data_IF_720663027905
#
_entry.id   IF_720663027905
#
_cell.length_a   1.000
_cell.length_b   1.000
_cell.length_c   1.000
_cell.angle_alpha   90.00
_cell.angle_beta   90.00
_cell.angle_gamma   90.00
#
_symmetry.space_group_name_H-M   'P 1'
#
loop_
_entity.id
_entity.type
_entity.pdbx_description
1 polymer ?
#
# COMPACT_ATOMS: atom_id res chain seq x y z
N UNK A 1 41.34 -80.70 21.73
CA UNK A 1 41.84 -80.16 23.15
C UNK A 1 41.78 -78.86 23.51
N UNK A 2 40.66 -78.35 24.34
CA UNK A 2 40.58 -78.50 25.69
C UNK A 2 42.00 -77.63 26.33
N UNK A 3 41.50 -76.90 27.20
CA UNK A 3 40.29 -76.97 28.55
C UNK A 3 40.46 -75.20 29.09
N UNK A 4 39.39 -74.88 29.68
CA UNK A 4 39.43 -73.89 31.03
C UNK A 4 40.94 -73.36 32.03
N UNK A 5 41.69 -72.14 32.54
CA UNK A 5 40.09 -71.08 33.09
C UNK A 5 41.19 -69.54 32.99
N UNK A 6 40.79 -68.77 33.34
CA UNK A 6 39.48 -68.49 34.19
C UNK A 6 39.77 -67.87 35.64
N UNK A 7 39.53 -66.37 35.94
CA UNK A 7 39.53 -65.57 37.29
C UNK A 7 38.33 -64.48 37.42
N UNK A 8 38.34 -64.17 38.52
CA UNK A 8 36.65 -63.46 38.57
C UNK A 8 36.86 -61.66 38.98
N UNK A 9 35.84 -61.01 39.45
CA UNK A 9 35.72 -59.86 39.33
C UNK A 9 35.90 -59.11 40.77
N UNK A 10 35.54 -58.26 41.59
CA UNK A 10 34.77 -57.03 40.86
C UNK A 10 35.27 -55.65 41.00
N UNK A 11 34.49 -54.61 41.08
CA UNK A 11 32.96 -53.90 40.82
C UNK A 11 33.26 -52.68 40.35
N UNK A 12 31.89 -51.97 39.81
CA UNK A 12 32.14 -51.38 38.60
C UNK A 12 31.61 -49.69 39.86
N UNK A 13 31.74 -48.70 38.55
CA UNK A 13 30.68 -47.62 38.45
C UNK A 13 30.47 -47.01 37.57
N UNK A 14 29.56 -46.54 37.38
CA UNK A 14 28.49 -46.00 36.22
C UNK A 14 28.25 -44.56 35.51
N UNK A 15 27.69 -44.42 34.39
CA UNK A 15 26.70 -43.27 33.93
C UNK A 15 27.80 -42.71 32.25
N UNK A 16 25.83 -42.38 31.72
CA UNK A 16 26.08 -41.39 30.51
C UNK A 16 26.61 -41.74 29.30
N UNK A 17 25.44 -42.29 28.54
CA UNK A 17 25.22 -42.89 27.37
C UNK A 17 25.24 -40.92 26.90
N UNK A 18 26.43 -40.18 25.93
CA UNK A 18 25.97 -39.06 25.43
C UNK A 18 25.81 -39.76 24.16
N UNK A 19 24.45 -39.26 24.02
CA UNK A 19 23.50 -39.57 22.59
C UNK A 19 23.96 -38.93 21.96
N UNK A 20 24.63 -38.57 20.62
CA UNK A 20 25.01 -37.98 20.04
C UNK A 20 23.71 -37.77 18.13
N UNK A 21 23.06 -37.31 18.65
CA UNK A 21 22.26 -36.58 17.58
C UNK A 21 22.71 -35.82 16.97
N UNK A 22 23.15 -36.43 15.62
CA UNK A 22 23.59 -35.25 14.68
C UNK A 22 22.06 -34.85 13.72
N UNK A 23 22.20 -33.45 13.99
CA UNK A 23 21.23 -32.88 13.16
C UNK A 23 21.32 -32.40 11.71
N UNK A 24 20.54 -33.34 11.06
CA UNK A 24 20.37 -32.87 9.64
C UNK A 24 20.10 -31.96 9.20
N UNK A 25 20.25 -30.54 8.97
CA UNK A 25 19.78 -29.09 8.91
C UNK A 25 18.86 -29.51 7.72
N UNK A 26 17.84 -29.35 7.60
CA UNK A 26 16.96 -29.54 6.35
C UNK A 26 17.36 -27.98 5.74
N UNK A 27 18.32 -28.27 4.50
CA UNK A 27 18.67 -26.74 3.27
C UNK A 27 16.99 -27.10 2.40
N UNK A 28 15.78 -26.54 3.09
CA UNK A 28 14.66 -26.65 2.11
C UNK A 28 13.55 -25.23 2.90
N UNK A 29 13.04 -23.89 1.97
CA UNK A 29 11.94 -23.95 1.95
C UNK A 29 12.08 -22.11 3.06
N UNK A 30 13.38 -21.76 3.67
CA UNK A 30 13.30 -20.25 4.34
C UNK A 30 13.37 -18.75 3.31
N UNK A 31 14.42 -19.08 2.21
CA UNK A 31 15.22 -18.18 1.68
C UNK A 31 14.23 -17.31 0.74
N UNK A 32 12.97 -17.80 0.08
CA UNK A 32 11.85 -17.32 -0.61
C UNK A 32 10.94 -16.36 0.32
N UNK A 33 10.88 -16.13 1.40
CA UNK A 33 10.31 -15.97 2.56
C UNK A 33 11.12 -14.42 3.18
N UNK A 34 12.25 -14.84 3.08
CA UNK A 34 13.00 -13.75 3.87
C UNK A 34 13.34 -12.66 2.91
N UNK A 35 13.48 -12.82 1.57
CA UNK A 35 13.66 -12.13 0.18
C UNK A 35 12.55 -11.52 -0.07
N UNK A 36 11.22 -11.89 0.10
CA UNK A 36 9.99 -10.95 -0.32
C UNK A 36 10.27 -10.22 1.09
N UNK A 37 10.55 -10.32 2.28
CA UNK A 37 10.67 -9.48 3.37
C UNK A 37 11.38 -8.41 3.49
N UNK A 38 12.01 -8.48 2.22
CA UNK A 38 13.30 -7.60 2.59
C UNK A 38 13.03 -6.27 1.42
N UNK A 39 11.68 -6.57 0.58
CA UNK A 39 11.64 -5.36 -0.37
C UNK A 39 10.03 -5.24 -0.09
N UNK A 40 9.74 -4.15 0.82
CA UNK A 40 8.89 -2.78 0.49
C UNK A 40 7.42 -3.77 0.35
N UNK A 41 7.26 -4.57 1.67
CA UNK A 41 5.41 -4.22 1.65
C UNK A 41 5.34 -6.27 2.43
N UNK A 42 4.20 -6.44 3.00
CA UNK A 42 4.33 -7.61 3.76
C UNK A 42 3.94 -8.95 2.37
N UNK A 43 4.50 -10.38 2.81
CA UNK A 43 3.46 -11.12 1.36
C UNK A 43 2.40 -11.44 1.80
N UNK A 44 1.27 -11.01 2.68
CA UNK A 44 0.01 -10.99 2.77
C UNK A 44 -0.65 -9.86 2.32
N UNK A 45 0.17 -8.26 2.16
CA UNK A 45 -0.62 -6.75 1.62
C UNK A 45 -0.40 -7.70 -0.17
N UNK A 46 0.29 -8.11 -0.48
CA UNK A 46 0.79 -8.35 -1.90
C UNK A 46 -0.21 -9.47 -2.45
N UNK A 47 -0.77 -10.01 -1.38
CA UNK A 47 -1.74 -11.40 -1.91
C UNK A 47 -3.02 -10.46 -1.91
N UNK A 48 -3.54 -9.73 -0.74
CA UNK A 48 -4.38 -9.06 -0.45
C UNK A 48 -5.13 -8.26 -1.68
N UNK A 49 -3.57 -7.63 -2.81
CA UNK A 49 -4.16 -6.48 -3.93
C UNK A 49 -4.03 -7.48 -4.78
N UNK A 50 -3.51 -8.30 -5.10
CA UNK A 50 -3.76 -9.56 -6.19
C UNK A 50 -4.67 -10.16 -6.37
N UNK A 51 -5.18 -10.81 -5.04
CA UNK A 51 -6.42 -11.74 -5.09
C UNK A 51 -7.74 -10.47 -5.51
N UNK A 52 -7.65 -9.27 -5.03
CA UNK A 52 -8.74 -8.29 -5.39
C UNK A 52 -8.65 -7.69 -6.75
N UNK A 53 -7.26 -7.54 -7.54
CA UNK A 53 -7.77 -7.13 -9.07
C UNK A 53 -7.91 -9.09 -9.66
N UNK A 54 -7.46 -9.75 -9.48
CA UNK A 54 -8.12 -10.97 -10.31
C UNK A 54 -9.54 -11.43 -9.71
N UNK A 55 -10.05 -11.19 -8.74
CA UNK A 55 -11.24 -11.56 -8.09
C UNK A 55 -11.80 -10.14 -9.21
N UNK A 56 -11.98 -8.73 -9.33
CA UNK A 56 -12.29 -7.86 -10.27
C UNK A 56 -12.69 -8.24 -12.05
N UNK A 57 -11.27 -9.66 -12.09
CA UNK A 57 -10.72 -9.40 -13.57
C UNK A 57 -12.08 -10.64 -13.81
N UNK A 58 -12.09 -11.53 -12.53
CA UNK A 58 -13.05 -13.00 -13.22
C UNK A 58 -14.61 -12.48 -13.14
N UNK A 59 -14.79 -11.45 -12.01
CA UNK A 59 -16.26 -10.94 -11.35
C UNK A 59 -16.70 -10.65 -13.31
N UNK A 60 -16.09 -9.78 -13.72
CA UNK A 60 -16.40 -8.71 -14.82
C UNK A 60 -16.21 -9.33 -16.49
N UNK A 61 -15.40 -10.69 -15.82
CA UNK A 61 -15.14 -11.73 -17.08
C UNK A 61 -16.74 -12.97 -16.75
N UNK A 62 -17.08 -13.18 -15.87
CA UNK A 62 -18.30 -13.81 -15.66
C UNK A 62 -19.37 -12.49 -15.84
N UNK A 63 -19.53 -11.52 -15.49
CA UNK A 63 -20.80 -10.25 -16.03
C UNK A 63 -20.68 -10.38 -17.61
N UNK A 64 -19.94 -10.24 -18.00
CA UNK A 64 -19.96 -10.39 -19.68
C UNK A 64 -19.76 -11.36 -20.25
N UNK A 65 -19.49 -12.74 -19.78
CA UNK A 65 -20.32 -14.23 -20.23
C UNK A 65 -21.95 -14.02 -20.13
N UNK A 66 -22.41 -14.01 -18.88
CA UNK A 66 -23.79 -13.75 -18.60
C UNK A 66 -24.30 -13.17 -19.52
N UNK A 67 -23.94 -11.90 -19.93
CA UNK A 67 -24.51 -10.76 -20.94
C UNK A 67 -24.60 -11.37 -22.57
N UNK A 68 -23.48 -12.28 -22.62
CA UNK A 68 -23.54 -12.32 -24.05
C UNK A 68 -24.41 -13.73 -23.96
N UNK A 69 -24.42 -14.52 -23.62
CA UNK A 69 -24.94 -15.73 -22.89
C UNK A 69 -26.87 -15.38 -23.64
N UNK A 70 -27.24 -14.54 -22.79
CA UNK A 70 -28.70 -13.94 -23.21
C UNK A 70 -28.94 -13.89 -24.72
N UNK A 71 -27.92 -13.20 -25.80
CA UNK A 71 -28.43 -13.37 -27.16
C UNK A 71 -28.65 -14.77 -28.04
N UNK A 72 -29.79 -14.90 -28.30
CA UNK A 72 -29.76 -16.09 -28.65
C UNK A 72 -29.46 -16.86 -30.14
N UNK A 73 -28.79 -16.29 -30.46
CA UNK A 73 -27.77 -15.84 -31.67
C UNK A 73 -26.79 -17.44 -31.45
N UNK A 74 -27.23 -18.49 -32.08
CA UNK A 74 -26.09 -19.12 -32.56
C UNK A 74 -25.06 -18.69 -32.72
N UNK A 75 -23.77 -18.37 -32.04
CA UNK A 75 -22.43 -18.68 -32.57
C UNK A 75 -22.71 -20.19 -33.34
N UNK A 76 -22.29 -20.37 -34.30
CA UNK A 76 -21.87 -21.80 -34.41
C UNK A 76 -20.53 -22.51 -34.29
N UNK A 77 -19.56 -21.18 -33.60
CA UNK A 77 -18.45 -21.95 -33.26
C UNK A 77 -18.44 -22.16 -31.58
N UNK A 78 -19.42 -21.75 -30.70
CA UNK A 78 -19.44 -21.72 -29.31
C UNK A 78 -21.26 -22.67 -28.87
N UNK A 79 -21.11 -23.22 -28.37
CA UNK A 79 -22.06 -23.76 -28.22
C UNK A 79 -22.47 -23.56 -26.50
N UNK A 80 -24.32 -23.51 -26.31
CA UNK A 80 -24.77 -22.58 -25.10
C UNK A 80 -24.22 -23.64 -23.99
N UNK A 81 -23.94 -25.07 -24.18
CA UNK A 81 -23.42 -25.96 -22.73
C UNK A 81 -22.00 -25.30 -22.51
N UNK A 82 -20.72 -24.81 -23.34
CA UNK A 82 -19.56 -24.01 -22.89
C UNK A 82 -19.85 -22.93 -22.31
N UNK A 83 -20.81 -21.70 -23.01
CA UNK A 83 -20.86 -20.56 -22.19
C UNK A 83 -21.45 -20.34 -20.98
N UNK A 84 -22.78 -21.74 -20.92
CA UNK A 84 -22.74 -21.97 -19.16
C UNK A 84 -22.26 -22.81 -18.56
N UNK A 85 -21.15 -23.22 -19.11
CA UNK A 85 -20.08 -24.29 -18.33
C UNK A 85 -18.84 -22.99 -17.93
N UNK A 86 -18.29 -22.01 -18.74
CA UNK A 86 -17.58 -21.69 -18.67
C UNK A 86 -17.78 -19.80 -17.77
N UNK A 87 -18.86 -19.73 -17.70
CA UNK A 87 -19.72 -19.05 -16.76
C UNK A 87 -20.15 -19.40 -15.56
N UNK A 88 -20.23 -21.08 -15.57
CA UNK A 88 -19.64 -21.04 -14.12
C UNK A 88 -18.60 -21.05 -13.50
N UNK A 89 -17.87 -21.59 -13.79
CA UNK A 89 -16.30 -21.64 -13.52
C UNK A 89 -15.62 -20.58 -13.20
N UNK A 90 -15.77 -19.57 -14.09
CA UNK A 90 -15.28 -18.16 -13.91
C UNK A 90 -15.64 -17.74 -12.50
N UNK A 91 -17.47 -17.60 -12.77
CA UNK A 91 -17.78 -17.73 -11.19
C UNK A 91 -17.71 -18.06 -10.15
N UNK A 92 -17.29 -18.92 -10.28
CA UNK A 92 -16.91 -20.44 -9.21
C UNK A 92 -15.01 -19.58 -8.54
N UNK A 93 -14.65 -19.26 -9.75
CA UNK A 93 -12.60 -19.08 -9.80
C UNK A 93 -12.83 -17.58 -9.27
N UNK A 94 -14.33 -16.22 -9.27
CA UNK A 94 -14.13 -15.29 -8.76
C UNK A 94 -14.22 -15.30 -7.35
N UNK A 95 -15.28 -16.39 -7.24
CA UNK A 95 -15.60 -16.86 -5.63
C UNK A 95 -14.37 -17.15 -5.01
N UNK A 96 -13.46 -17.94 -5.11
CA UNK A 96 -12.57 -18.54 -4.61
C UNK A 96 -11.51 -17.41 -4.36
N UNK A 97 -10.96 -16.39 -5.55
CA UNK A 97 -10.20 -15.44 -5.07
C UNK A 97 -11.03 -14.09 -4.22
N UNK A 98 -12.01 -14.09 -4.44
CA UNK A 98 -12.57 -12.98 -3.41
C UNK A 98 -12.62 -13.74 -1.73
N UNK A 99 -12.76 -15.11 -1.43
CA UNK A 99 -12.41 -15.56 -0.06
C UNK A 99 -10.82 -15.34 0.43
N UNK A 100 -9.80 -15.41 -1.39
CA UNK A 100 -8.74 -15.24 -0.79
C UNK A 100 -8.15 -13.48 -0.17
N UNK A 101 -8.94 -12.71 -1.12
CA UNK A 101 -8.73 -11.55 -0.98
C UNK A 101 -9.64 -11.18 0.82
N UNK A 102 -10.81 -11.47 0.92
CA UNK A 102 -11.31 -11.16 2.54
C UNK A 102 -10.25 -11.27 3.43
N UNK A 103 -9.88 -13.02 3.03
CA UNK A 103 -9.14 -13.40 3.72
C UNK A 103 -7.85 -12.67 4.42
N UNK A 104 -7.17 -12.40 2.98
CA UNK A 104 -5.98 -11.69 3.49
C UNK A 104 -5.96 -10.23 3.71
N UNK A 105 -7.02 -9.78 3.69
CA UNK A 105 -7.58 -8.03 4.53
C UNK A 105 -7.48 -8.11 5.87
N UNK A 106 -8.05 -9.06 6.42
CA UNK A 106 -8.61 -9.47 7.66
C UNK A 106 -7.49 -9.87 8.13
N UNK A 107 -6.35 -10.53 7.66
CA UNK A 107 -4.72 -11.04 7.80
C UNK A 107 -3.62 -10.11 8.30
N UNK A 108 -3.94 -9.51 7.43
CA UNK A 108 -2.81 -8.35 7.02
C UNK A 108 -2.81 -6.65 8.19
N UNK A 109 -3.83 -7.19 8.90
CA UNK A 109 -3.83 -6.16 10.42
C UNK A 109 -3.74 -5.37 10.46
N UNK A 110 -3.03 -4.68 8.97
CA UNK A 110 -2.76 -2.81 8.97
C UNK A 110 -3.81 -2.30 9.37
N UNK A 111 -5.06 -2.91 8.81
CA UNK A 111 -6.14 -1.72 9.73
C UNK A 111 -6.86 -2.72 10.04
N UNK A 112 -7.99 -1.78 11.44
CA UNK A 112 -8.64 -2.66 12.25
C UNK A 112 -10.11 -2.99 11.87
N UNK A 113 -9.78 -3.96 10.50
CA UNK A 113 -11.26 -4.31 10.43
C UNK A 113 -11.30 -6.14 10.83
N UNK A 114 -12.33 -6.32 11.31
CA UNK A 114 -12.85 -7.76 11.91
C UNK A 114 -13.77 -8.65 10.62
N UNK A 115 -13.92 -9.77 11.33
CA UNK A 115 -14.35 -10.89 9.89
C UNK A 115 -16.01 -10.55 10.03
N UNK A 116 -16.72 -9.51 10.93
CA UNK A 116 -17.49 -8.79 11.28
C UNK A 116 -17.89 -7.70 10.15
N UNK A 117 -16.96 -7.15 10.08
CA UNK A 117 -17.02 -6.13 9.27
C UNK A 117 -17.12 -6.67 7.49
N UNK A 118 -16.74 -7.57 7.10
CA UNK A 118 -16.90 -8.73 5.81
C UNK A 118 -18.44 -8.78 5.41
N UNK A 119 -19.37 -9.03 6.26
CA UNK A 119 -21.12 -9.31 6.70
C UNK A 119 -21.64 -8.36 6.87
N UNK A 120 -21.32 -7.60 7.76
CA UNK A 120 -22.08 -6.40 8.01
C UNK A 120 -21.83 -5.07 7.79
N UNK A 121 -22.45 -4.94 6.29
CA UNK A 121 -21.60 -3.63 5.58
C UNK A 121 -22.49 -2.10 6.85
N UNK A 122 -21.45 -1.59 6.69
CA UNK A 122 -21.54 0.07 7.47
C UNK A 122 -20.63 -0.15 8.75
N UNK A 123 -20.61 -1.64 9.35
CA UNK A 123 -20.50 -1.17 10.91
C UNK A 123 -19.03 -0.77 11.42
N UNK A 124 -18.26 -1.11 11.15
CA UNK A 124 -16.73 -0.67 11.20
C UNK A 124 -16.34 0.67 11.27
N UNK A 125 -15.93 1.41 11.83
CA UNK A 125 -15.22 2.70 12.13
C UNK A 125 -14.33 2.71 10.73
N UNK A 126 -13.22 2.06 10.27
CA UNK A 126 -12.17 2.19 9.38
C UNK A 126 -13.04 2.52 8.08
N UNK A 127 -13.02 3.12 7.18
CA UNK A 127 -13.60 3.47 6.02
C UNK A 127 -15.15 3.28 5.47
N UNK A 128 -16.13 3.20 6.41
CA UNK A 128 -17.24 2.75 6.89
C UNK A 128 -18.19 2.31 5.51
N UNK A 129 -18.45 3.47 4.61
CA UNK A 129 -18.83 3.57 3.47
C UNK A 129 -18.37 2.30 2.48
N UNK A 130 -16.74 2.65 2.41
CA UNK A 130 -16.13 1.80 1.37
C UNK A 130 -15.64 0.07 1.79
N UNK A 131 -15.81 0.11 2.72
CA UNK A 131 -15.77 -1.61 3.59
C UNK A 131 -17.07 -2.06 3.04
N UNK A 132 -18.06 -0.60 3.60
CA UNK A 132 -19.70 -1.50 3.66
C UNK A 132 -20.12 -2.16 1.74
N UNK A 133 -19.47 -1.38 0.93
CA UNK A 133 -20.03 -1.56 -0.19
C UNK A 133 -19.25 -2.76 -0.65
N UNK A 134 -18.14 -3.15 0.04
CA UNK A 134 -17.56 -4.10 -0.15
C UNK A 134 -18.13 -5.73 0.24
N UNK A 135 -18.45 -5.49 1.48
CA UNK A 135 -19.59 -6.39 2.28
C UNK A 135 -20.88 -6.88 1.30
N UNK A 136 -21.56 -5.44 1.18
CA UNK A 136 -22.65 -5.34 0.42
C UNK A 136 -22.75 -6.16 -0.99
N UNK A 137 -21.37 -6.10 -1.63
CA UNK A 137 -21.18 -6.47 -2.62
C UNK A 137 -20.86 -8.08 -2.43
N UNK A 138 -20.05 -9.09 -1.59
CA UNK A 138 -19.69 -9.81 -1.32
C UNK A 138 -20.98 -10.63 -0.64
N UNK A 139 -22.03 -10.16 0.39
CA UNK A 139 -23.66 -10.61 0.36
C UNK A 139 -24.39 -10.73 -0.40
N UNK A 140 -23.99 -9.95 -1.67
CA UNK A 140 -24.73 -10.05 -3.31
C UNK A 140 -24.12 -11.32 -3.62
N UNK A 141 -23.27 -11.28 -4.10
CA UNK A 141 -22.66 -12.69 -4.70
C UNK A 141 -22.83 -13.88 -4.23
N UNK A 142 -22.58 -14.02 -2.41
CA UNK A 142 -23.12 -15.04 -1.78
C UNK A 142 -24.65 -15.83 -1.81
N UNK A 143 -25.84 -14.43 -2.05
CA UNK A 143 -27.05 -14.70 -2.40
C UNK A 143 -27.20 -14.86 -3.47
N UNK A 144 -26.75 -14.63 -4.39
CA UNK A 144 -26.56 -15.20 -6.15
C UNK A 144 -26.26 -16.55 -5.81
N UNK A 145 -25.08 -16.99 -5.43
CA UNK A 145 -24.29 -17.97 -5.60
C UNK A 145 -25.40 -18.83 -4.60
N UNK A 146 -26.16 -19.09 -3.71
CA UNK A 146 -27.19 -19.64 -3.05
C UNK A 146 -28.27 -19.91 -3.99
N UNK A 147 -28.83 -19.05 -4.51
CA UNK A 147 -29.81 -19.03 -5.27
C UNK A 147 -29.59 -19.50 -6.93
N UNK A 148 -28.01 -19.61 -6.61
CA UNK A 148 -28.27 -20.26 -8.14
C UNK A 148 -28.25 -22.03 -8.08
N UNK A 149 -27.31 -21.72 -7.05
CA UNK A 149 -27.43 -23.67 -6.30
C UNK A 149 -28.81 -24.33 -6.53
N UNK A 150 -29.65 -23.29 -5.47
CA UNK A 150 -30.74 -23.65 -5.51
C UNK A 150 -32.66 -23.86 -6.67
N UNK A 151 -31.58 -23.02 -7.58
CA UNK A 151 -32.39 -22.77 -8.92
C UNK A 151 -33.55 -23.38 -9.33
N UNK A 152 -33.67 -25.13 -8.96
CA UNK A 152 -34.23 -25.84 -9.72
C UNK A 152 -35.96 -25.90 -8.52
N UNK A 153 -35.41 -25.62 -7.15
CA UNK A 153 -36.22 -25.53 -5.78
C UNK A 153 -36.95 -23.82 -6.24
N UNK A 154 -36.15 -23.11 -6.76
CA UNK A 154 -36.81 -21.81 -6.55
C UNK A 154 -37.73 -21.27 -8.01
N UNK A 155 -37.77 -21.82 -8.97
CA UNK A 155 -38.22 -21.75 -10.21
C UNK A 155 -37.40 -20.86 -10.95
N UNK A 156 -37.46 -20.49 -12.34
CA UNK A 156 -37.17 -19.70 -13.03
C UNK A 156 -37.31 -18.47 -12.98
N UNK A 157 -38.53 -17.67 -12.86
CA UNK A 157 -38.25 -16.39 -12.47
C UNK A 157 -38.26 -15.40 -11.37
N UNK A 158 -38.28 -16.63 -10.32
CA UNK A 158 -37.73 -15.65 -8.90
C UNK A 158 -35.98 -15.74 -8.73
N UNK A 159 -35.31 -17.46 -9.82
CA UNK A 159 -34.26 -16.87 -9.48
C UNK A 159 -34.03 -15.82 -10.47
N UNK A 160 -34.36 -15.91 -11.81
CA UNK A 160 -34.15 -14.80 -12.60
C UNK A 160 -34.11 -13.27 -12.09
N UNK A 161 -34.73 -13.25 -11.36
CA UNK A 161 -34.76 -11.54 -10.44
C UNK A 161 -33.55 -11.37 -9.88
N UNK A 162 -33.60 -12.30 -8.85
CA UNK A 162 -32.11 -12.42 -7.72
C UNK A 162 -30.83 -12.39 -8.61
N UNK A 163 -30.87 -12.70 -9.47
CA UNK A 163 -29.41 -13.33 -11.04
C UNK A 163 -29.80 -11.55 -11.49
N UNK A 164 -30.46 -10.52 -11.87
CA UNK A 164 -30.16 -9.57 -12.06
C UNK A 164 -29.14 -8.61 -11.31
N UNK A 165 -29.40 -9.18 -9.76
CA UNK A 165 -28.79 -8.37 -8.49
C UNK A 165 -26.85 -8.25 -9.08
N UNK A 166 -26.31 -9.22 -10.09
CA UNK A 166 -25.42 -9.51 -10.33
C UNK A 166 -24.76 -8.20 -10.92
N UNK A 167 -25.39 -7.61 -11.74
CA UNK A 167 -24.89 -6.06 -12.05
C UNK A 167 -25.01 -5.01 -11.04
N UNK A 168 -25.68 -4.89 -10.08
CA UNK A 168 -25.79 -3.85 -8.98
C UNK A 168 -24.17 -4.05 -8.16
N UNK A 169 -24.00 -5.81 -7.65
CA UNK A 169 -23.16 -6.30 -7.26
C UNK A 169 -21.43 -5.93 -7.94
N UNK A 170 -21.58 -6.45 -8.98
CA UNK A 170 -20.44 -5.67 -9.94
C UNK A 170 -19.97 -4.35 -10.27
N UNK A 171 -21.23 -3.51 -10.22
CA UNK A 171 -21.01 -1.89 -10.09
C UNK A 171 -20.69 -1.47 -8.20
N UNK A 172 -20.94 -2.36 -7.47
CA UNK A 172 -20.12 -1.96 -6.18
C UNK A 172 -18.96 -2.63 -5.63
N UNK A 173 -18.51 -3.71 -6.61
CA UNK A 173 -17.05 -3.93 -6.56
C UNK A 173 -16.15 -3.02 -7.32
N UNK A 174 -17.17 -2.20 -8.37
CA UNK A 174 -16.13 -1.76 -9.37
C UNK A 174 -15.41 -0.25 -8.42
N UNK A 175 -16.53 0.41 -7.29
CA UNK A 175 -16.68 1.35 -6.44
C UNK A 175 -16.16 1.68 -5.32
N UNK A 176 -15.89 -0.13 -4.46
CA UNK A 176 -15.21 -0.33 -3.26
C UNK A 176 -14.28 -0.19 -3.93
N UNK A 177 -13.29 -0.91 -5.07
CA UNK A 177 -12.25 -0.80 -5.35
C UNK A 177 -11.42 0.43 -5.60
N UNK A 178 -12.36 1.33 -5.81
CA UNK A 178 -11.92 2.90 -6.21
C UNK A 178 -11.80 3.28 -5.20
N UNK A 179 -12.61 3.59 -4.12
CA UNK A 179 -12.50 4.35 -2.80
C UNK A 179 -12.06 3.54 -1.93
N UNK A 180 -11.51 2.41 -1.94
CA UNK A 180 -11.27 1.54 -0.58
C UNK A 180 -9.11 2.15 -0.95
N UNK A 181 -9.03 2.05 -2.51
CA UNK A 181 -7.11 2.06 -2.79
C UNK A 181 -6.61 3.34 -2.22
N UNK A 182 -5.33 3.14 -1.85
CA UNK A 182 -4.31 4.43 -2.76
C UNK A 182 -4.12 3.56 -3.75
N UNK A 183 -4.29 2.99 -3.98
CA UNK A 183 -3.73 1.80 -5.33
C UNK A 183 -4.28 2.84 -6.97
N UNK A 184 -5.48 3.23 -6.63
CA UNK A 184 -6.15 4.24 -7.42
C UNK A 184 -5.14 4.86 -8.30
N UNK A 185 -4.42 5.87 -7.71
CA UNK A 185 -3.06 6.69 -8.18
C UNK A 185 -2.14 5.97 -8.70
N UNK A 186 -2.31 4.56 -8.98
CA UNK A 186 -1.26 3.67 -9.88
C UNK A 186 -2.15 3.92 -11.41
N UNK A 187 -1.40 4.46 -12.14
CA UNK A 187 -1.96 4.38 -13.84
C UNK A 187 -2.56 2.79 -14.22
N UNK A 188 -1.83 1.86 -13.60
CA UNK A 188 -2.66 0.45 -13.76
C UNK A 188 -3.59 0.06 -13.44
N UNK A 189 -3.41 0.52 -12.26
CA UNK A 189 -4.70 0.61 -11.59
C UNK A 189 -6.12 0.67 -12.50
N UNK A 190 -6.08 2.22 -12.57
CA UNK A 190 -7.39 3.09 -13.48
C UNK A 190 -7.13 2.22 -14.43
N UNK A 191 -6.25 1.66 -15.32
CA UNK A 191 -6.51 0.76 -16.58
C UNK A 191 -7.00 -0.48 -16.76
N UNK A 192 -7.12 -1.29 -15.37
CA UNK A 192 -7.86 -2.81 -15.29
C UNK A 192 -9.10 -1.91 -14.91
N UNK A 193 -9.33 -1.19 -14.06
CA UNK A 193 -10.41 -1.02 -14.07
C UNK A 193 -11.11 -0.07 -15.08
N UNK A 194 -10.95 0.63 -15.54
CA UNK A 194 -11.71 1.41 -16.51
C UNK A 194 -11.81 0.29 -17.67
N UNK A 195 -10.44 -0.55 -18.10
CA UNK A 195 -10.34 -1.47 -18.98
C UNK A 195 -12.57 -2.90 -18.75
N UNK A 196 -12.03 -3.02 -17.35
CA UNK A 196 -13.17 -3.76 -17.06
C UNK A 196 -14.95 -3.39 -17.06
N UNK A 197 -15.19 -1.77 -16.79
CA UNK A 197 -16.08 -1.08 -17.52
C UNK A 197 -16.18 -0.88 -18.45
N UNK A 198 -15.15 -0.74 -19.22
CA UNK A 198 -15.31 -0.79 -21.01
C UNK A 198 -15.91 -1.94 -21.51
N UNK A 199 -15.21 -3.36 -21.10
CA UNK A 199 -15.51 -4.73 -21.52
C UNK A 199 -17.35 -4.88 -20.99
N UNK A 200 -17.47 -4.21 -19.87
CA UNK A 200 -18.87 -4.88 -19.67
C UNK A 200 -20.09 -3.72 -20.46
N UNK A 201 -19.79 -2.52 -20.78
CA UNK A 201 -20.09 -1.51 -21.79
C UNK A 201 -20.31 -2.29 -23.26
N UNK A 202 -19.12 -2.34 -23.60
CA UNK A 202 -19.36 -3.14 -25.09
C UNK A 202 -20.12 -4.57 -24.99
N UNK A 203 -20.22 -5.25 -23.99
CA UNK A 203 -20.94 -6.34 -23.89
C UNK A 203 -22.60 -5.73 -24.10
N UNK A 204 -22.47 -4.97 -23.26
CA UNK A 204 -24.11 -4.39 -22.99
C UNK A 204 -24.57 -3.56 -24.27
N UNK A 205 -23.62 -2.97 -25.06
CA UNK A 205 -24.05 -2.72 -26.42
C UNK A 205 -24.35 -3.65 -27.41
N UNK A 206 -23.22 -4.71 -27.70
CA UNK A 206 -23.54 -5.57 -28.58
C UNK A 206 -24.92 -6.72 -28.20
N UNK A 207 -25.55 -6.70 -27.35
CA UNK A 207 -26.79 -7.25 -26.41
C UNK A 207 -27.64 -6.37 -27.16
N UNK A 208 -27.56 -5.25 -26.91
CA UNK A 208 -28.90 -4.44 -27.57
C UNK A 208 -28.56 -3.97 -28.90
N UNK A 209 -27.73 -4.15 -29.60
CA UNK A 209 -27.78 -4.18 -31.41
C UNK A 209 -28.25 -5.70 -31.59
N UNK A 210 -28.18 -6.70 -31.22
CA UNK A 210 -28.24 -8.21 -31.58
C UNK A 210 -29.40 -9.02 -30.67
N UNK A 211 -30.00 -8.39 -30.10
CA UNK A 211 -30.95 -8.95 -29.49
C UNK A 211 -32.59 -8.41 -29.46
N UNK A 212 -32.67 -7.97 -30.20
CA UNK A 212 -34.23 -7.23 -30.86
C UNK A 212 -35.36 -8.29 -30.92
N UNK A 213 -36.60 -8.23 -30.73
CA UNK A 213 -37.09 -6.75 -30.19
C UNK A 213 -37.73 -6.82 -28.77
N UNK A 214 -37.68 -5.42 -28.06
CA UNK A 214 -38.34 -5.25 -27.09
C UNK A 214 -38.60 -3.98 -26.74
N UNK A 215 -39.30 -3.09 -25.96
CA UNK A 215 -39.68 -1.51 -25.80
C UNK A 215 -38.41 -0.76 -26.07
N UNK A 216 -38.64 0.42 -26.53
CA UNK A 216 -38.04 1.37 -27.00
C UNK A 216 -36.99 1.71 -25.50
N UNK A 217 -38.14 2.08 -24.72
CA UNK A 217 -37.90 3.02 -23.37
C UNK A 217 -36.46 2.08 -22.32
N UNK A 218 -37.10 0.86 -22.15
CA UNK A 218 -36.01 0.22 -21.47
C UNK A 218 -34.70 0.02 -21.89
N UNK A 219 -34.56 0.11 -23.50
CA UNK A 219 -33.23 0.42 -24.29
C UNK A 219 -32.83 1.23 -24.25
N UNK A 220 -33.36 2.61 -24.56
CA UNK A 220 -32.65 3.90 -24.50
C UNK A 220 -32.17 4.13 -22.72
N UNK A 221 -33.06 4.14 -21.71
CA UNK A 221 -32.76 4.53 -20.05
C UNK A 221 -30.84 3.04 -20.62
N UNK A 222 -31.33 2.15 -20.74
CA UNK A 222 -30.24 1.36 -20.32
C UNK A 222 -28.42 1.46 -21.17
N UNK A 223 -28.92 2.04 -22.56
CA UNK A 223 -27.58 2.50 -23.19
C UNK A 223 -27.32 4.49 -23.02
N UNK A 224 -28.39 4.84 -22.57
CA UNK A 224 -28.27 6.38 -21.55
C UNK A 224 -27.27 5.70 -20.66
N UNK A 225 -27.48 4.92 -19.18
CA UNK A 225 -27.08 4.73 -18.25
C UNK A 225 -25.73 4.15 -18.71
N UNK A 226 -25.35 3.27 -19.50
CA UNK A 226 -24.21 2.78 -19.98
C UNK A 226 -23.46 3.99 -20.78
N UNK A 227 -23.56 5.00 -20.91
CA UNK A 227 -22.75 5.88 -21.18
C UNK A 227 -22.31 7.38 -19.91
N UNK A 228 -23.48 7.44 -19.40
CA UNK A 228 -23.75 8.74 -18.35
C UNK A 228 -22.99 7.70 -16.80
N UNK A 229 -23.47 6.74 -16.50
CA UNK A 229 -22.63 6.09 -15.20
C UNK A 229 -21.14 5.91 -15.30
N UNK A 230 -20.56 5.45 -16.39
CA UNK A 230 -19.03 5.61 -16.58
C UNK A 230 -18.52 6.78 -16.45
N UNK A 231 -19.09 8.27 -16.97
CA UNK A 231 -18.47 9.28 -17.25
C UNK A 231 -18.69 10.18 -15.63
N UNK A 232 -20.04 9.96 -15.19
CA UNK A 232 -19.78 10.09 -13.42
C UNK A 232 -18.92 9.09 -12.63
N UNK A 233 -18.53 7.98 -12.21
CA UNK A 233 -17.53 7.42 -11.88
C UNK A 233 -16.80 7.75 -12.52
N UNK A 234 -16.06 8.16 -13.56
CA UNK A 234 -14.45 8.90 -14.11
C UNK A 234 -14.53 10.29 -13.18
N UNK A 235 -15.33 10.85 -13.52
CA UNK A 235 -15.17 12.56 -12.74
C UNK A 235 -15.28 12.09 -11.01
N UNK A 236 -15.78 11.54 -10.68
CA UNK A 236 -15.54 11.30 -9.25
C UNK A 236 -14.21 10.78 -9.10
N UNK A 237 -13.76 9.27 -9.54
CA UNK A 237 -12.82 9.34 -9.35
C UNK A 237 -11.59 10.25 -9.27
N UNK A 238 -11.25 11.28 -10.67
CA UNK A 238 -10.85 12.51 -10.53
C UNK A 238 -10.86 13.43 -9.26
N UNK A 239 -11.95 13.39 -9.16
CA UNK A 239 -12.58 14.91 -7.77
C UNK A 239 -12.47 13.92 -6.49
N UNK A 240 -12.01 12.78 -6.09
CA UNK A 240 -12.42 11.90 -5.28
C UNK A 240 -11.16 11.44 -5.14
N UNK A 241 -11.34 9.85 -5.37
CA UNK A 241 -10.08 8.84 -4.83
C UNK A 241 -8.50 9.22 -5.11
N UNK A 242 -8.64 10.00 -6.22
CA UNK A 242 -7.20 10.62 -6.77
C UNK A 242 -6.64 12.16 -5.94
N UNK A 243 -7.27 12.92 -5.31
CA UNK A 243 -7.12 13.80 -4.73
C UNK A 243 -6.31 13.86 -3.60
N UNK A 244 -5.83 14.80 -3.24
CA UNK A 244 -5.17 15.30 -2.27
C UNK A 244 -6.08 15.31 -0.85
N UNK A 245 -5.38 13.90 0.29
CA UNK A 245 -6.35 14.16 1.37
C UNK A 245 -7.39 13.16 1.23
N UNK A 246 -7.45 12.35 0.49
CA UNK A 246 -8.60 11.17 -0.07
C UNK A 246 -9.20 10.02 1.38
N UNK A 247 -7.56 10.02 1.73
CA UNK A 247 -7.60 8.96 2.86
C UNK A 247 -8.47 9.54 3.92
N UNK A 248 -8.53 11.09 4.51
CA UNK A 248 -8.99 11.30 5.53
C UNK A 248 -10.76 11.16 5.33
N UNK A 249 -11.01 12.29 4.37
CA UNK A 249 -12.52 12.25 3.29
C UNK A 249 -13.02 10.83 3.41
N UNK A 250 -12.09 9.51 3.23
CA UNK A 250 -12.74 8.68 3.05
C UNK A 250 -12.94 7.69 4.33
N UNK A 251 -12.40 8.30 5.52
CA UNK A 251 -12.89 7.98 6.87
C UNK A 251 -11.45 6.83 7.10
N UNK A 252 -9.98 7.19 6.97
CA UNK A 252 -9.10 6.94 7.73
C UNK A 252 -8.77 7.65 8.88
N UNK A 253 -8.59 6.28 10.10
CA UNK A 253 -8.84 7.19 11.50
C UNK A 253 -7.36 8.38 11.16
N UNK A 254 -7.06 8.92 11.97
CA UNK A 254 -6.14 10.37 11.93
C UNK A 254 -4.73 9.70 12.46
N UNK A 255 -4.64 8.33 13.31
CA UNK A 255 -3.69 7.59 14.40
C UNK A 255 -3.27 6.97 13.05
N UNK A 256 -3.75 6.38 12.18
CA UNK A 256 -3.01 5.54 10.90
C UNK A 256 -2.48 6.39 9.28
N UNK A 257 -3.06 7.60 9.73
CA UNK A 257 -2.24 8.99 8.71
C UNK A 257 -1.09 8.84 9.64
N UNK A 258 -1.33 9.57 10.59
CA UNK A 258 0.03 9.92 11.72
C UNK A 258 1.20 8.95 11.44
N UNK A 259 0.55 6.84 11.69
CA UNK A 259 1.69 6.20 11.72
C UNK A 259 2.68 6.27 10.66
N UNK A 260 1.85 6.29 9.13
CA UNK A 260 2.58 6.48 7.90
C UNK A 260 3.57 7.60 8.22
N UNK A 261 3.84 8.67 8.80
CA UNK A 261 4.60 9.77 9.13
C UNK A 261 5.53 8.57 9.72
N UNK A 262 5.22 8.01 10.78
CA UNK A 262 5.78 7.95 12.00
C UNK A 262 6.73 6.26 12.24
N UNK A 263 7.03 5.73 10.74
CA UNK A 263 7.73 4.58 10.96
C UNK A 263 9.41 4.74 11.93
N UNK A 264 9.26 4.72 13.01
CA UNK A 264 10.07 4.98 14.30
C UNK A 264 11.07 3.70 14.55
N UNK A 265 11.55 2.73 13.65
CA UNK A 265 12.28 2.06 14.50
C UNK A 265 12.94 2.22 16.03
N UNK A 266 12.14 1.79 16.79
CA UNK A 266 12.39 1.74 18.44
C UNK A 266 14.35 1.37 18.56
N UNK A 267 14.86 2.76 18.49
CA UNK A 267 16.38 2.70 18.97
C UNK A 267 15.89 2.29 20.54
N UNK A 268 17.20 1.59 20.97
CA UNK A 268 17.40 1.72 22.16
C UNK A 268 16.89 2.43 23.45
N UNK A 269 16.11 2.24 24.52
CA UNK A 269 15.62 2.83 25.43
C UNK A 269 16.49 3.30 26.28
N UNK A 270 16.81 4.97 25.84
CA UNK A 270 18.07 5.64 26.91
C UNK A 270 17.03 5.96 28.07
N UNK A 271 17.11 5.05 28.97
CA UNK A 271 16.63 5.53 30.23
C UNK A 271 16.70 7.52 30.52
N UNK A 272 16.22 7.97 31.30
CA UNK A 272 16.43 9.44 31.31
C UNK A 272 17.61 9.50 32.03
N UNK A 273 18.80 10.61 31.48
CA UNK A 273 19.30 11.66 32.39
C UNK A 273 18.69 12.73 32.63
N UNK A 274 19.07 13.30 33.61
CA UNK A 274 18.51 14.74 34.32
C UNK A 274 18.82 15.83 33.20
N UNK A 275 18.06 16.75 33.01
CA UNK A 275 18.56 18.47 31.87
C UNK A 275 19.29 18.34 33.26
N UNK A 276 20.77 18.78 32.23
CA UNK A 276 22.08 19.21 32.65
C UNK A 276 22.12 20.40 31.93
N UNK A 277 21.66 21.77 32.94
CA UNK A 277 21.18 23.04 32.21
C UNK A 277 22.88 23.46 31.52
N UNK A 278 22.68 22.69 29.97
CA UNK A 278 23.96 23.44 28.98
C UNK A 278 23.83 24.73 28.97
N UNK A 279 25.27 25.41 28.54
CA UNK A 279 25.36 27.28 28.15
C UNK A 279 25.02 27.13 26.52
N UNK A 280 24.90 28.12 26.59
CA UNK A 280 24.36 28.51 25.25
C UNK A 280 25.49 28.29 24.00
N UNK A 281 25.52 26.90 23.43
CA UNK A 281 26.55 26.76 22.54
C UNK A 281 26.94 27.72 20.94
N UNK A 282 28.03 27.78 20.27
CA UNK A 282 28.22 28.62 19.84
C UNK A 282 27.60 28.50 18.58
N UNK A 283 27.40 28.95 17.13
CA UNK A 283 26.69 28.52 16.22
C UNK A 283 28.41 27.89 15.48
N UNK A 284 28.63 26.18 15.65
CA UNK A 284 29.61 25.94 14.76
C UNK A 284 30.18 24.62 15.64
N UNK A 285 29.84 24.78 16.75
CA UNK A 285 30.56 23.36 17.56
C UNK A 285 29.39 22.41 17.88
N UNK A 286 29.79 21.17 17.11
CA UNK A 286 28.82 20.11 17.42
C UNK A 286 29.77 19.23 18.63
N UNK A 287 29.06 18.59 19.38
CA UNK A 287 27.04 18.36 19.61
C UNK A 287 26.20 19.08 20.00
N UNK A 288 25.34 19.72 19.30
CA UNK A 288 23.94 20.36 19.86
C UNK A 288 22.84 19.68 19.21
N UNK A 289 21.51 20.21 19.89
CA UNK A 289 20.46 20.06 19.62
C UNK A 289 19.49 21.31 19.50
N UNK A 290 18.50 21.30 18.30
CA UNK A 290 17.85 22.63 18.20
C UNK A 290 16.95 22.10 17.54
N UNK A 291 15.31 22.70 18.19
CA UNK A 291 13.80 22.44 17.18
C UNK A 291 13.86 23.45 16.38
N UNK A 292 13.60 22.88 15.63
CA UNK A 292 12.97 23.15 14.27
C UNK A 292 11.56 23.70 14.07
N UNK A 293 11.48 24.69 13.57
CA UNK A 293 9.99 25.33 13.16
C UNK A 293 10.07 26.27 11.80
N UNK A 294 9.34 26.17 10.78
CA UNK A 294 9.20 26.57 9.62
C UNK A 294 8.02 26.08 8.45
N UNK A 295 8.50 26.56 7.53
CA UNK A 295 7.70 25.96 6.31
C UNK A 295 8.19 25.52 5.36
N UNK A 296 7.18 24.47 4.54
CA UNK A 296 7.66 23.74 3.37
C UNK A 296 6.58 24.47 2.50
N UNK A 297 7.44 24.68 0.86
CA UNK A 297 6.77 25.25 -0.27
C UNK A 297 7.17 24.29 -1.11
N UNK A 298 6.16 23.56 -1.82
CA UNK A 298 6.36 22.45 -2.62
C UNK A 298 5.98 23.41 -4.17
N UNK A 299 6.52 23.01 -4.82
CA UNK A 299 6.32 23.55 -6.86
C UNK A 299 5.37 22.62 -7.26
N UNK A 300 4.35 23.30 -8.57
CA UNK A 300 4.11 22.48 -9.20
C UNK A 300 5.08 21.93 -10.39
N UNK A 301 5.36 20.24 -10.40
CA UNK A 301 6.01 19.44 -11.54
C UNK A 301 6.03 20.34 -12.65
N UNK A 302 7.15 20.33 -13.17
CA UNK A 302 7.85 21.16 -14.20
C UNK A 302 7.87 20.50 -15.64
N UNK A 303 8.06 20.91 -16.92
CA UNK A 303 7.89 20.06 -18.33
C UNK A 303 9.07 18.89 -18.01
N UNK A 304 9.43 18.78 -17.21
CA UNK A 304 10.31 17.41 -16.86
C UNK A 304 10.12 16.51 -16.09
N UNK A 305 8.71 16.81 -15.50
CA UNK A 305 7.91 15.60 -14.62
C UNK A 305 8.98 16.14 -12.87
N UNK A 306 10.23 17.13 -12.28
CA UNK A 306 11.17 17.46 -11.36
C UNK A 306 9.44 17.88 -10.42
N UNK A 307 9.69 17.93 -9.45
CA UNK A 307 9.25 18.60 -8.08
C UNK A 307 10.02 19.28 -7.13
N UNK A 308 10.13 20.26 -7.05
CA UNK A 308 11.70 21.35 -5.91
C UNK A 308 10.27 21.40 -5.16
N UNK A 309 11.07 20.42 -3.69
CA UNK A 309 10.33 20.81 -2.08
C UNK A 309 11.74 21.89 -1.76
N UNK A 310 11.15 22.62 -1.04
CA UNK A 310 11.97 23.86 -0.57
C UNK A 310 11.03 23.47 1.49
N UNK A 311 12.16 23.16 2.26
CA UNK A 311 11.68 23.24 3.49
C UNK A 311 12.77 24.45 4.15
N UNK A 312 12.01 25.48 4.73
CA UNK A 312 12.39 26.79 5.35
C UNK A 312 12.13 26.77 6.68
N UNK A 313 13.27 26.64 7.67
CA UNK A 313 13.11 26.65 8.99
C UNK A 313 14.02 26.92 9.83
N UNK A 314 13.27 28.08 11.17
CA UNK A 314 14.28 28.27 11.92
C UNK A 314 14.64 27.50 12.95
N UNK A 315 15.69 27.60 13.35
CA UNK A 315 16.81 26.89 14.57
C UNK A 315 16.24 27.43 16.08
N UNK A 316 15.59 27.20 16.68
CA UNK A 316 15.41 27.60 18.70
C UNK A 316 16.21 26.55 19.43
N UNK A 317 16.62 26.90 20.65
CA UNK A 317 17.21 25.85 21.92
C UNK A 317 18.48 26.25 22.05
N UNK A 318 19.45 25.09 21.81
CA UNK A 318 21.05 25.25 22.12
C UNK A 318 21.55 26.26 21.02
N UNK A 319 21.87 26.53 19.84
CA UNK A 319 21.82 27.07 19.03
C UNK A 319 20.51 27.67 18.02
N UNK A 320 20.96 29.05 17.77
CA UNK A 320 19.86 30.26 16.94
C UNK A 320 20.15 30.07 15.49
N UNK A 321 19.24 30.10 14.67
CA UNK A 321 19.70 29.65 13.17
C UNK A 321 18.84 29.92 12.54
N UNK A 322 19.21 29.32 11.16
CA UNK A 322 18.35 29.03 9.55
C UNK A 322 18.59 27.40 9.31
N UNK A 323 17.94 26.93 9.16
CA UNK A 323 18.13 25.38 8.56
C UNK A 323 17.43 25.67 7.04
N UNK A 324 18.18 25.88 6.07
CA UNK A 324 17.27 25.40 4.57
C UNK A 324 17.45 24.14 3.78
N UNK A 325 16.53 23.49 3.45
CA UNK A 325 16.48 22.28 2.61
C UNK A 325 16.02 22.39 1.13
N UNK A 326 16.61 21.74 0.27
CA UNK A 326 15.47 21.94 -0.98
C UNK A 326 16.31 20.91 -1.66
N UNK A 327 14.87 20.36 -1.87
CA UNK A 327 15.33 18.80 -2.71
C UNK A 327 14.22 19.00 -4.08
N UNK A 328 15.15 18.14 -5.10
CA UNK A 328 14.55 18.60 -6.59
C UNK A 328 14.26 16.66 -6.83
N UNK A 329 13.58 16.54 -7.31
CA UNK A 329 13.45 15.02 -7.85
C UNK A 329 11.95 14.66 -8.38
N UNK A 330 11.62 13.52 -8.88
CA UNK A 330 10.40 12.84 -9.15
C UNK A 330 9.32 12.82 -8.37
N UNK A 331 7.88 13.09 -8.07
CA UNK A 331 7.44 12.63 -7.32
C UNK A 331 7.18 11.36 -7.24
N UNK A 332 7.22 10.85 -5.96
CA UNK A 332 7.70 8.87 -5.82
C UNK A 332 5.70 8.93 -5.70
N UNK A 333 6.08 7.26 -6.05
CA UNK A 333 4.78 6.81 -6.32
C UNK A 333 3.96 6.55 -4.90
N UNK A 334 4.00 7.00 -3.91
CA UNK A 334 3.51 6.85 -2.60
C UNK A 334 3.84 7.40 -1.54
N UNK A 335 3.75 8.86 -2.32
CA UNK A 335 4.36 10.13 -1.12
C UNK A 335 5.80 10.27 -1.22
N UNK A 336 5.76 11.51 -1.52
CA UNK A 336 7.43 12.28 -0.94
C UNK A 336 8.06 12.26 -2.71
N UNK A 337 9.13 12.56 -2.75
CA UNK A 337 9.96 12.90 -3.97
C UNK A 337 11.29 11.83 -4.20
N UNK A 338 11.30 11.16 -5.34
CA UNK A 338 12.64 10.11 -5.59
C UNK A 338 13.56 11.30 -5.73
N UNK A 339 14.76 11.37 -4.62
CA UNK A 339 15.77 12.00 -5.03
C UNK A 339 16.61 12.19 -5.97
N UNK A 340 16.44 13.70 -6.81
CA UNK A 340 17.42 13.61 -8.00
C UNK A 340 18.93 14.63 -7.44
N UNK A 341 18.13 15.81 -7.09
CA UNK A 341 19.03 16.75 -6.20
C UNK A 341 18.97 17.29 -5.16
N UNK A 342 19.70 17.55 -4.09
CA UNK A 342 19.44 18.14 -2.57
C UNK A 342 21.07 19.40 -2.50
N UNK A 343 19.99 20.07 -1.91
CA UNK A 343 21.13 21.50 -1.40
C UNK A 343 20.44 21.63 0.19
N UNK A 344 21.65 21.57 1.29
CA UNK A 344 21.17 21.91 2.27
C UNK A 344 22.10 23.38 2.89
N UNK A 345 21.90 24.11 3.01
CA UNK A 345 22.02 25.38 3.98
C UNK A 345 22.48 25.41 5.30
N UNK A 346 22.91 25.87 5.73
CA UNK A 346 22.73 25.85 7.82
C UNK A 346 23.44 27.15 8.28
N UNK A 347 22.73 27.86 9.35
CA UNK A 347 24.20 29.10 9.31
C UNK A 347 23.30 29.70 10.49
N UNK A 348 24.12 30.70 10.97
CA UNK A 348 23.11 32.00 12.02
C UNK A 348 21.86 33.14 11.17
N UNK A 349 21.22 33.76 11.30
CA UNK A 349 20.67 34.34 10.93
C UNK A 349 21.28 35.62 9.95
N UNK A 350 22.46 35.31 10.26
CA UNK A 350 23.47 36.73 9.94
C UNK A 350 24.07 36.16 8.07
N UNK A 351 24.45 35.22 8.56
CA UNK A 351 25.25 34.12 7.60
C UNK A 351 24.54 33.10 7.50
N UNK A 352 23.14 32.87 6.53
CA UNK A 352 22.78 31.39 6.72
C UNK A 352 23.15 30.10 6.26
N UNK A 353 24.24 30.30 4.76
CA UNK A 353 25.06 29.63 3.92
C UNK A 353 26.13 29.20 4.80
N UNK A 354 26.49 29.51 6.31
CA UNK A 354 27.92 28.76 6.86
C UNK A 354 28.69 27.69 6.92
N UNK A 355 27.09 26.55 6.50
CA UNK A 355 27.57 25.12 5.88
C UNK A 355 26.90 25.00 5.05
N UNK A 356 27.58 24.34 4.37
CA UNK A 356 26.95 23.93 3.00
C UNK A 356 27.10 22.23 2.46
N UNK A 357 25.90 21.50 1.90
CA UNK A 357 26.18 20.32 1.57
C UNK A 357 24.78 19.69 1.09
N UNK A 358 24.76 18.40 1.09
CA UNK A 358 23.76 17.56 0.55
C UNK A 358 22.78 16.62 1.60
N UNK A 359 21.74 16.61 1.25
CA UNK A 359 20.64 15.54 1.74
C UNK A 359 21.45 13.64 1.89
N UNK A 360 21.44 13.00 2.47
CA UNK A 360 22.38 11.81 1.99
C UNK A 360 21.49 10.17 2.59
N UNK A 361 20.48 11.01 3.03
CA UNK A 361 19.88 9.67 3.55
C UNK A 361 18.32 10.23 3.99
N UNK A 362 17.17 10.11 3.11
CA UNK A 362 15.88 10.35 3.36
C UNK A 362 15.23 8.76 3.92
N UNK A 363 14.77 8.79 5.57
CA UNK A 363 13.82 7.77 5.76
C UNK A 363 12.96 7.86 6.37
N UNK A 364 11.87 7.63 6.15
CA UNK A 364 10.33 8.59 6.74
C UNK A 364 10.77 9.74 7.35
N UNK A 365 10.55 10.57 8.60
CA UNK A 365 10.62 11.69 9.09
C UNK A 365 11.72 12.12 8.72
N UNK A 366 13.02 11.17 9.47
CA UNK A 366 14.16 11.21 8.61
C UNK A 366 14.88 11.75 8.25
N UNK A 367 15.24 13.16 8.08
CA UNK A 367 16.38 13.67 6.97
C UNK A 367 17.74 13.32 7.34
N UNK A 368 18.94 12.51 7.00
CA UNK A 368 20.05 12.78 7.07
C UNK A 368 20.96 13.51 6.15
N UNK A 369 21.56 14.05 6.73
CA UNK A 369 22.68 15.23 5.77
C UNK A 369 24.20 15.70 6.32
N UNK A 370 24.62 15.83 5.58
CA UNK A 370 26.34 16.11 5.83
C UNK A 370 26.67 17.72 5.13
N UNK A 371 27.07 18.49 5.82
CA UNK A 371 27.25 19.99 5.24
C UNK A 371 28.88 20.31 5.85
N UNK A 372 29.50 21.16 5.70
CA UNK A 372 30.73 21.65 5.51
C UNK A 372 30.74 23.41 5.58
N UNK A 373 31.50 23.38 6.48
CA UNK A 373 32.13 25.20 6.18
C UNK A 373 33.02 25.60 5.60
N UNK A 374 32.80 26.62 5.29
CA UNK A 374 34.21 27.21 4.39
C UNK A 374 35.76 26.62 4.63
N UNK A 375 35.88 26.33 6.07
CA UNK A 375 37.08 25.83 6.63
C UNK A 375 37.43 24.50 6.67
N UNK A 376 36.39 23.66 5.96
CA UNK A 376 36.62 21.79 5.50
C UNK A 376 36.05 21.24 6.94
N UNK A 377 35.37 21.67 7.78
CA UNK A 377 35.18 21.03 8.91
C UNK A 377 33.26 20.67 8.46
N UNK A 378 33.29 19.10 8.37
CA UNK A 378 32.30 18.61 8.54
C UNK A 378 31.52 18.45 9.72
N UNK A 379 30.01 18.20 9.60
CA UNK A 379 28.88 17.97 10.27
C UNK A 379 28.40 16.92 9.69
N UNK A 380 27.77 16.07 10.39
CA UNK A 380 27.08 15.04 10.14
C UNK A 380 25.50 16.02 10.98
N UNK A 381 24.23 15.75 10.07
CA UNK A 381 23.29 16.66 11.18
C UNK A 381 21.56 15.23 10.71
N UNK A 382 21.30 14.91 11.39
CA UNK A 382 20.08 14.15 11.64
C UNK A 382 18.82 15.09 12.40
N UNK A 383 17.73 15.35 11.59
CA UNK A 383 17.12 15.97 11.70
C UNK A 383 15.61 15.07 11.50
N UNK A 384 14.78 14.95 12.55
CA UNK A 384 13.23 14.29 12.80
C UNK A 384 12.23 15.68 12.27
N UNK A 385 11.90 15.71 11.30
CA UNK A 385 10.64 16.63 10.24
C UNK A 385 9.00 16.20 10.32
N UNK A 386 8.25 16.92 11.19
CA UNK A 386 6.89 16.32 11.23
C UNK A 386 6.31 17.68 10.10
N UNK A 387 5.67 17.07 9.45
CA UNK A 387 4.64 18.48 8.91
C UNK A 387 3.24 18.44 8.81
N UNK A 388 2.85 19.56 9.19
CA UNK A 388 1.17 19.54 9.02
C UNK A 388 1.11 19.84 7.50
N UNK A 389 -0.17 18.93 7.43
CA UNK A 389 -0.35 19.20 5.38
C UNK A 389 -1.51 19.95 5.41
N UNK A 390 -2.42 20.67 6.38
CA UNK A 390 -3.12 21.58 6.61
C UNK A 390 -2.76 23.37 6.87
N UNK A 391 -1.72 23.47 7.06
CA UNK A 391 -1.51 24.27 7.42
C UNK A 391 -0.02 24.51 6.49
N UNK A 392 0.77 24.04 6.13
CA UNK A 392 2.64 24.00 5.21
C UNK A 392 3.17 24.19 6.27
N UNK A 393 3.39 24.07 7.53
CA UNK A 393 4.00 24.18 8.58
C UNK A 393 4.95 22.89 8.66
N UNK A 394 6.19 23.15 9.10
CA UNK A 394 6.97 22.21 9.70
C UNK A 394 7.88 21.97 11.12
N UNK A 395 7.94 21.42 11.81
CA UNK A 395 8.31 20.88 12.91
C UNK A 395 9.53 20.17 13.42
N UNK A 396 9.91 20.09 14.41
CA UNK A 396 11.03 18.61 14.31
C UNK A 396 11.87 19.02 15.64
N UNK A 397 13.55 18.48 15.70
CA UNK A 397 14.46 18.38 15.95
C UNK A 397 15.66 17.93 15.25
N UNK A 398 16.42 18.74 15.33
CA UNK A 398 17.58 19.11 14.48
C UNK A 398 18.74 18.20 15.71
N UNK A 399 19.46 17.15 15.39
CA UNK A 399 20.78 16.95 15.98
C UNK A 399 22.29 16.98 15.32
N UNK A 400 22.90 18.26 15.22
CA UNK A 400 24.28 17.96 15.15
C UNK A 400 25.72 17.49 15.82
N UNK A 401 25.89 16.67 15.07
CA UNK A 401 27.06 15.40 15.37
C UNK A 401 28.52 16.07 14.74
N UNK A 402 29.71 15.84 15.19
CA UNK A 402 30.58 16.16 14.42
C UNK A 402 31.34 14.98 13.29
N UNK A 403 30.98 15.04 11.76
CA UNK A 403 31.57 14.28 10.53
C UNK A 403 32.77 14.51 10.44
N UNK A 404 32.68 12.63 10.12
CA UNK A 404 34.08 13.05 9.36
C UNK A 404 34.22 12.72 8.39
N UNK A 405 35.12 13.62 7.70
CA UNK A 405 35.37 13.75 6.34
C UNK A 405 35.94 12.76 5.55
N UNK A 406 34.72 12.14 4.88
CA UNK A 406 35.40 11.05 4.12
C UNK A 406 36.40 10.59 2.89
N UNK A 407 37.51 11.15 3.52
CA UNK A 407 38.74 11.42 2.96
C UNK A 407 39.00 10.32 2.04
N UNK A 408 38.69 10.32 0.43
CA UNK A 408 39.59 9.38 -0.34
C UNK A 408 41.01 9.11 -0.54
N UNK A 409 40.80 8.06 0.32
CA UNK A 409 42.12 6.97 0.46
C UNK A 409 42.36 6.77 -0.72
N UNK A 410 44.01 6.91 -1.55
CA UNK A 410 43.99 6.08 -2.89
C UNK A 410 44.71 4.91 -2.53
N UNK A 411 45.10 4.00 -3.10
CA UNK A 411 46.16 3.50 -3.54
C UNK A 411 45.88 2.14 -4.33
N UNK A 412 46.60 2.22 -5.93
CA UNK A 412 46.16 1.50 -6.60
C UNK A 412 46.71 2.13 -8.14
N UNK A 413 47.96 1.90 -9.06
CA UNK A 413 48.98 0.78 -8.81
C UNK A 413 48.69 0.18 -10.23
N UNK A 414 49.74 1.01 -10.86
CA UNK A 414 50.53 0.15 -12.13
C UNK A 414 51.60 1.27 -12.10
#
# INVERSE_FOLDING_TARGET
>A
MADRTGSAGPPGRGRRRGRGRRRLAGIAGGDVTSLLAATGGSPIWYLARSAGVVSLLLLTGSTVLGIVATVRWRSERLPRFVTAGLHRNVSLLALAFLVVHVVAVVADGFAPIGWLDSVVPFQGTYRSVWLGLGALAFDLLLALLITSAVRQRLGYPAWRIVHWLAYACWGLAVVHGLGTGTDPKATWMLLVTFGCVGAVILAVWWRVVAGWPEPLVPRLAGLGASLVVPIVIAAWTITGPLESGWARRAGTPSNLLASSGSSTTPGPTSTGAPPSTAAPSTFGQAPFTATLQGTLVQSAPDAGGLVTVRIDTALEGAVTGRLVVTIEGRAARTEGVDLATSTVALGPPQQPDMYRGKVVGLQGTGLTMTATNAQGTAVTLSARVQTDPSSDAVSGVLRATPGVVSGSTGQGGD
#
